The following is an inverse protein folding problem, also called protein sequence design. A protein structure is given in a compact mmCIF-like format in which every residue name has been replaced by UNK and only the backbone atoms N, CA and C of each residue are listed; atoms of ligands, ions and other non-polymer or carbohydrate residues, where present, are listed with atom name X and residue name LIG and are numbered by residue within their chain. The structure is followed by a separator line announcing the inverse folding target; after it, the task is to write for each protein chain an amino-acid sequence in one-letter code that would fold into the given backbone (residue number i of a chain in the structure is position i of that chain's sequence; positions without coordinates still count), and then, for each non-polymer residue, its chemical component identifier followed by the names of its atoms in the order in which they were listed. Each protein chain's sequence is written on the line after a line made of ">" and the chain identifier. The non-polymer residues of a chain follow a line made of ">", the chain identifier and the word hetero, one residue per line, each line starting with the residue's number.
data_IF_561307056946
#
_entry.id   IF_561307056946
#
_cell.length_a   1.000
_cell.length_b   1.000
_cell.length_c   1.000
_cell.angle_alpha   90.00
_cell.angle_beta   90.00
_cell.angle_gamma   90.00
#
_symmetry.space_group_name_H-M   'P 1'
#
loop_
_entity.id
_entity.type
_entity.pdbx_description
1 polymer ?
#
# COMPACT_ATOMS: atom_id res chain seq x y z
N UNK A 1 21.16 7.20 -27.85
CA UNK A 1 21.79 7.20 -27.03
C UNK A 1 21.10 6.90 -25.78
N UNK A 2 22.75 6.89 -24.73
CA UNK A 2 22.32 6.27 -23.40
C UNK A 2 21.23 7.88 -22.75
N UNK A 3 20.92 9.15 -23.06
CA UNK A 3 20.24 10.31 -23.30
C UNK A 3 18.74 10.01 -23.92
N UNK A 4 18.99 9.87 -25.03
CA UNK A 4 17.04 9.88 -25.69
C UNK A 4 16.98 8.67 -24.43
N UNK A 5 17.43 7.17 -23.95
CA UNK A 5 16.66 6.34 -23.06
C UNK A 5 16.10 7.38 -22.18
N UNK A 6 17.29 7.80 -21.04
CA UNK A 6 16.83 8.38 -19.99
C UNK A 6 15.42 9.37 -19.95
N UNK A 7 15.63 10.24 -21.15
CA UNK A 7 14.06 10.88 -21.46
C UNK A 7 12.99 10.15 -21.93
N UNK A 8 13.35 9.46 -22.61
CA UNK A 8 11.83 8.14 -23.03
C UNK A 8 11.70 7.93 -21.17
N UNK A 9 12.61 7.39 -20.36
CA UNK A 9 11.92 6.81 -19.25
C UNK A 9 11.37 7.59 -18.16
N UNK A 10 11.84 8.90 -18.19
CA UNK A 10 11.36 10.49 -17.74
C UNK A 10 9.74 10.40 -17.76
N UNK A 11 9.78 10.41 -19.22
CA UNK A 11 8.54 10.61 -19.69
C UNK A 11 7.25 9.30 -19.84
N UNK A 12 7.93 7.97 -19.53
CA UNK A 12 7.06 6.78 -19.14
C UNK A 12 7.06 6.80 -17.30
N UNK A 13 7.40 7.47 -16.24
CA UNK A 13 7.41 7.65 -15.44
C UNK A 13 6.19 8.61 -15.03
N UNK A 14 6.31 9.91 -15.76
CA UNK A 14 5.47 10.52 -16.23
C UNK A 14 3.78 9.98 -16.17
N UNK A 15 3.95 9.10 -16.79
CA UNK A 15 2.66 8.27 -17.91
C UNK A 15 1.99 7.82 -16.95
N UNK A 16 2.39 6.80 -16.32
CA UNK A 16 2.60 5.95 -14.66
C UNK A 16 2.37 6.61 -13.58
N UNK A 17 2.49 7.60 -12.96
CA UNK A 17 1.92 8.98 -12.45
C UNK A 17 0.67 9.10 -12.41
N UNK A 18 0.67 9.42 -13.89
CA UNK A 18 -0.90 10.11 -14.25
C UNK A 18 -1.61 8.79 -14.27
N UNK A 19 -1.35 7.89 -14.92
CA UNK A 19 -2.26 6.44 -14.48
C UNK A 19 -2.80 6.21 -12.86
N UNK A 20 -1.90 6.27 -12.10
CA UNK A 20 -1.63 6.17 -10.65
C UNK A 20 -2.85 7.66 -10.50
N UNK A 21 -2.84 8.45 -10.46
CA UNK A 21 -3.48 9.61 -9.97
C UNK A 21 -5.05 9.79 -10.77
N UNK A 22 -5.02 8.68 -12.09
CA UNK A 22 -6.77 9.25 -12.12
C UNK A 22 -7.39 7.76 -11.61
N UNK A 23 -6.25 6.90 -10.76
CA UNK A 23 -7.37 5.97 -10.33
C UNK A 23 -7.58 6.81 -8.86
N UNK A 24 -6.42 7.35 -8.16
CA UNK A 24 -6.66 8.27 -7.08
C UNK A 24 -7.86 9.68 -7.03
N UNK A 25 -7.95 10.03 -8.12
CA UNK A 25 -8.98 11.13 -8.58
C UNK A 25 -10.25 10.24 -8.49
N UNK A 26 -10.46 9.36 -8.97
CA UNK A 26 -11.32 8.33 -9.22
C UNK A 26 -12.20 8.26 -7.54
N UNK A 27 -11.26 7.52 -6.75
CA UNK A 27 -11.58 7.06 -5.32
C UNK A 27 -11.81 8.46 -4.72
N UNK A 28 -11.12 9.45 -5.23
CA UNK A 28 -11.18 10.90 -4.28
C UNK A 28 -13.31 11.51 -4.15
N UNK A 29 -13.57 11.16 -5.86
CA UNK A 29 -14.93 11.43 -6.31
C UNK A 29 -15.73 10.96 -5.14
N UNK A 30 -15.52 9.07 -5.55
CA UNK A 30 -16.21 8.43 -4.33
C UNK A 30 -16.49 8.33 -3.19
N UNK A 31 -15.28 8.86 -2.38
CA UNK A 31 -15.43 9.38 -1.14
C UNK A 31 -15.76 11.24 -0.66
N UNK A 32 -16.78 11.91 -1.52
CA UNK A 32 -16.68 12.64 -1.20
C UNK A 32 -16.03 14.33 -1.37
N UNK A 33 -14.63 13.68 -2.25
CA UNK A 33 -13.39 14.56 -1.56
C UNK A 33 -12.99 14.82 -0.32
N UNK A 34 -12.87 13.50 0.15
CA UNK A 34 -12.27 13.42 1.37
C UNK A 34 -11.14 12.61 0.71
N UNK A 35 -9.80 13.41 1.65
CA UNK A 35 -8.44 13.00 1.26
C UNK A 35 -7.84 11.66 2.01
N UNK A 36 -8.00 12.19 3.08
CA UNK A 36 -7.82 11.26 4.43
C UNK A 36 -8.18 9.87 4.40
N UNK A 37 -9.97 9.91 4.24
CA UNK A 37 -10.40 8.48 3.31
C UNK A 37 -9.75 7.60 2.38
N UNK A 38 -9.64 8.20 1.47
CA UNK A 38 -9.05 8.04 0.27
C UNK A 38 -7.85 7.05 0.31
N UNK A 39 -6.50 8.17 0.89
CA UNK A 39 -5.38 7.71 1.32
C UNK A 39 -5.73 6.21 2.11
N UNK A 40 -6.51 6.56 3.33
CA UNK A 40 -6.96 5.42 4.12
C UNK A 40 -7.15 4.11 3.08
N UNK A 41 -7.69 3.73 2.07
CA UNK A 41 -8.03 3.31 0.96
C UNK A 41 -7.18 2.42 0.19
N UNK A 42 -5.83 3.46 -0.11
CA UNK A 42 -4.98 2.76 -0.42
C UNK A 42 -4.32 2.35 0.11
N UNK A 43 -4.00 2.86 1.16
CA UNK A 43 -2.63 2.34 2.29
C UNK A 43 -3.06 0.93 2.79
N UNK A 44 -4.45 0.87 2.83
CA UNK A 44 -5.15 -0.64 3.28
C UNK A 44 -5.08 -1.57 1.61
N UNK A 45 -5.01 -1.35 0.52
CA UNK A 45 -4.76 -1.93 -0.77
C UNK A 45 -3.46 -1.72 -1.03
N UNK A 46 -2.75 -1.32 -0.41
CA UNK A 46 -0.94 -1.85 -1.32
C UNK A 46 -0.41 -2.27 0.27
N UNK A 47 -1.16 -2.19 1.87
CA UNK A 47 -0.67 -3.87 2.57
C UNK A 47 -1.11 -5.15 2.29
N UNK A 48 -1.98 -5.09 1.12
CA UNK A 48 -2.57 -6.15 0.68
C UNK A 48 -1.48 -6.65 -0.39
N UNK A 49 -0.81 -6.00 -0.66
CA UNK A 49 0.27 -6.40 -2.14
C UNK A 49 -0.53 -6.95 -3.01
N UNK A 50 0.38 -7.75 -4.15
CA UNK A 50 -0.64 -7.85 -5.17
C UNK A 50 -1.85 -9.25 -5.18
N UNK A 51 -1.53 -9.70 -3.88
CA UNK A 51 -2.25 -11.42 -3.42
C UNK A 51 -3.91 -10.76 -2.74
N UNK A 52 -3.79 -10.08 -1.91
CA UNK A 52 -4.80 -9.49 -1.00
C UNK A 52 -4.99 -7.92 -1.44
N UNK A 53 -4.76 -7.32 -2.00
CA UNK A 53 -5.18 -5.88 -2.40
C UNK A 53 -6.38 -5.57 -2.29
N UNK A 54 -7.12 -6.55 -2.80
CA UNK A 54 -8.62 -6.58 -3.45
C UNK A 54 -9.23 -6.51 -1.92
N UNK A 55 -9.40 -7.51 -1.23
CA UNK A 55 -9.87 -7.58 0.25
C UNK A 55 -9.76 -6.28 0.97
N UNK A 56 -8.21 -6.29 1.19
CA UNK A 56 -7.81 -5.09 2.23
C UNK A 56 -8.20 -3.63 1.67
N UNK A 57 -8.56 -3.32 0.18
CA UNK A 57 -9.21 -2.09 -0.12
C UNK A 57 -10.88 -2.25 -0.03
N UNK A 58 -11.22 -3.11 0.01
CA UNK A 58 -12.59 -3.40 0.71
C UNK A 58 -13.05 -3.79 1.84
N UNK A 59 -11.79 -3.92 2.57
CA UNK A 59 -11.97 -4.23 4.49
C UNK A 59 -11.93 -2.47 4.52
N UNK A 60 -10.86 -1.62 3.86
CA UNK A 60 -11.04 -0.53 4.40
C UNK A 60 -12.28 0.25 3.85
N UNK A 61 -12.77 0.05 2.70
CA UNK A 61 -14.38 0.68 2.53
C UNK A 61 -15.15 0.10 3.18
N UNK A 62 -15.34 -0.63 3.74
CA UNK A 62 -16.69 -1.30 4.90
C UNK A 62 -16.21 -0.53 6.44
N UNK A 63 -15.15 0.01 6.70
CA UNK A 63 -14.85 0.25 7.76
C UNK A 63 -13.73 1.64 7.84
N UNK A 64 -15.15 2.80 7.52
CA UNK A 64 -14.92 3.84 7.43
C UNK A 64 -13.95 4.25 8.36
N UNK A 65 -12.71 5.46 8.07
CA UNK A 65 -12.08 5.72 8.32
C UNK A 65 -12.51 6.69 10.12
N UNK A 66 -13.55 7.23 9.86
CA UNK A 66 -14.14 7.78 11.12
C UNK A 66 -14.55 6.54 12.24
N UNK A 67 -14.67 5.73 11.91
CA UNK A 67 -15.56 4.76 12.71
C UNK A 67 -13.98 4.46 13.82
N UNK A 68 -12.54 4.05 13.14
CA UNK A 68 -11.62 4.19 13.32
C UNK A 68 -10.86 5.33 14.28
N UNK A 69 -11.57 6.37 14.03
CA UNK A 69 -10.69 7.71 14.65
C UNK A 69 -11.69 7.50 16.10
N UNK A 70 -12.80 7.22 16.21
CA UNK A 70 -13.80 7.52 17.25
C UNK A 70 -13.04 6.23 18.65
N UNK A 71 -12.90 5.24 18.22
CA UNK A 71 -12.16 3.98 18.76
C UNK A 71 -10.42 4.11 19.01
N UNK A 72 -9.91 5.01 19.65
CA UNK A 72 -8.56 5.03 19.16
C UNK A 72 -7.57 3.90 20.33
N UNK A 73 -8.37 2.91 20.63
CA UNK A 73 -8.10 2.13 21.70
C UNK A 73 -7.65 0.68 20.69
N UNK A 74 -6.26 0.30 20.89
CA UNK A 74 -6.16 -1.33 19.96
C UNK A 74 -7.18 -1.91 19.93
N UNK A 75 -7.28 -2.22 21.18
CA UNK A 75 -8.38 -3.70 21.46
C UNK A 75 -10.01 -3.41 20.05
N UNK A 76 -10.00 -2.04 20.08
CA UNK A 76 -11.23 -1.79 19.45
C UNK A 76 -10.98 -1.34 18.01
N UNK A 77 -9.99 -1.39 17.39
CA UNK A 77 -9.04 -1.17 16.29
C UNK A 77 -9.36 -2.62 15.60
N UNK A 78 -8.29 -3.19 16.58
CA UNK A 78 -8.29 -4.38 16.15
C UNK A 78 -9.19 -5.07 16.07
N UNK A 79 -10.67 -4.47 16.64
CA UNK A 79 -12.06 -5.76 16.52
C UNK A 79 -12.44 -5.01 15.38
N UNK A 80 -12.54 -3.86 15.36
CA UNK A 80 -13.25 -3.32 14.14
C UNK A 80 -12.22 -4.36 12.77
N UNK A 81 -10.70 -4.54 12.64
CA UNK A 81 -10.74 -4.75 11.27
C UNK A 81 -10.66 -6.35 11.42
N UNK A 82 -10.62 -6.92 12.48
CA UNK A 82 -10.34 -8.07 12.33
C UNK A 82 -12.02 -8.71 12.27
N UNK A 83 -12.75 -8.16 12.72
CA UNK A 83 -14.26 -8.63 12.52
C UNK A 83 -14.96 -8.29 11.40
N UNK A 84 -14.96 -7.19 10.97
CA UNK A 84 -14.85 -6.54 9.51
C UNK A 84 -14.63 -7.67 8.57
N UNK A 85 -12.85 -8.25 8.88
CA UNK A 85 -12.63 -9.18 7.82
C UNK A 85 -13.24 -10.44 7.77
N UNK A 86 -13.85 -10.94 8.56
CA UNK A 86 -14.75 -12.08 9.06
C UNK A 86 -13.76 -13.09 9.59
N UNK A 87 -12.96 -12.60 10.53
CA UNK A 87 -11.28 -13.39 11.26
C UNK A 87 -12.38 -13.70 12.84
N UNK A 88 -13.76 -12.96 13.01
CA UNK A 88 -13.82 -13.27 14.75
C UNK A 88 -15.34 -14.07 14.48
N UNK A 89 -15.66 -14.87 13.54
CA UNK A 89 -16.71 -15.66 13.05
C UNK A 89 -16.66 -16.84 13.65
N UNK A 90 -15.44 -18.05 13.88
CA UNK A 90 -15.12 -18.81 14.44
C UNK A 90 -14.98 -18.99 16.24
N UNK A 91 -15.51 -20.26 16.78
CA UNK A 91 -15.07 -20.37 18.29
C UNK A 91 -13.85 -20.77 18.72
N UNK A 92 -13.10 -19.92 19.43
CA UNK A 92 -11.59 -20.39 19.54
C UNK A 92 -11.26 -20.30 20.83
N UNK A 93 -10.74 -20.99 21.59
CA UNK A 93 -10.90 -20.76 23.36
C UNK A 93 -9.19 -20.29 23.19
N UNK A 94 -9.26 -18.67 22.87
CA UNK A 94 -8.63 -17.81 23.01
C UNK A 94 -8.91 -16.14 23.88
N UNK A 95 -8.02 -16.00 24.82
CA UNK A 95 -8.49 -14.74 25.60
C UNK A 95 -8.60 -13.13 24.81
N UNK A 96 -7.46 -13.16 23.93
CA UNK A 96 -7.67 -12.05 23.10
C UNK A 96 -8.18 -12.22 22.42
N UNK A 97 -8.59 -13.51 21.27
CA UNK A 97 -9.96 -13.45 20.46
C UNK A 97 -10.88 -13.58 21.33
N UNK A 98 -11.27 -13.97 22.10
CA UNK A 98 -12.60 -13.84 22.71
C UNK A 98 -12.81 -12.03 22.87
N UNK A 99 -12.13 -11.39 23.82
CA UNK A 99 -12.05 -9.84 24.06
C UNK A 99 -12.52 -8.74 22.46
N UNK A 100 -11.74 -9.57 21.47
CA UNK A 100 -11.43 -8.87 20.44
C UNK A 100 -13.83 -9.13 19.98
N UNK A 101 -13.62 -10.67 20.07
CA UNK A 101 -15.60 -10.99 19.53
C UNK A 101 -16.26 -10.43 19.96
N UNK A 102 -15.85 -9.98 21.73
CA UNK A 102 -17.27 -9.34 22.54
C UNK A 102 -17.00 -7.60 22.02
N UNK A 103 -16.23 -7.29 21.68
CA UNK A 103 -15.81 -5.84 21.33
C UNK A 103 -16.60 -5.59 20.07
N UNK A 104 -15.92 -6.28 18.94
CA UNK A 104 -16.80 -6.34 17.71
C UNK A 104 -18.16 -6.19 17.80
N UNK A 105 -18.78 -7.31 18.28
CA UNK A 105 -20.13 -7.49 18.38
C UNK A 105 -20.88 -6.57 19.03
N UNK A 106 -20.23 -6.04 19.81
CA UNK A 106 -21.05 -4.40 19.94
C UNK A 106 -21.06 -3.07 19.08
N UNK A 107 -19.42 -3.30 18.65
CA UNK A 107 -19.51 -2.05 17.70
C UNK A 107 -20.00 -2.38 16.08
N UNK A 108 -20.40 -3.52 16.13
CA UNK A 108 -20.98 -4.33 14.49
C UNK A 108 -22.43 -3.66 15.00
N UNK A 109 -23.09 -3.96 16.28
CA UNK A 109 -24.49 -3.80 16.23
C UNK A 109 -24.65 -1.90 16.44
N UNK A 110 -23.98 -1.00 16.76
CA UNK A 110 -23.73 0.58 17.27
C UNK A 110 -24.03 1.03 15.31
N UNK A 111 -23.16 0.27 14.79
CA UNK A 111 -22.73 1.01 13.71
C UNK A 111 -23.01 -0.06 12.57
N UNK A 112 -23.91 -1.00 12.75
CA UNK A 112 -24.43 -1.30 11.19
C UNK A 112 -23.56 -2.51 10.43
N UNK A 113 -22.40 -2.79 10.84
CA UNK A 113 -21.10 -2.84 10.19
C UNK A 113 -21.55 -4.27 9.71
N UNK A 114 -21.55 -4.62 8.01
CA UNK A 114 -21.11 -5.52 7.24
C UNK A 114 -20.13 -5.98 6.88
N UNK A 115 -19.95 -7.22 7.67
CA UNK A 115 -18.46 -8.13 7.14
C UNK A 115 -18.38 -8.34 6.06
N UNK A 116 -16.69 -8.50 5.71
CA UNK A 116 -16.33 -9.30 4.81
C UNK A 116 -16.03 -10.65 4.49
N UNK A 117 -16.47 -11.58 3.84
CA UNK A 117 -16.29 -12.93 3.98
C UNK A 117 -14.32 -13.50 3.92
N UNK A 118 -14.90 -14.28 5.32
CA UNK A 118 -13.43 -14.90 4.99
C UNK A 118 -12.92 -15.22 3.84
N UNK A 119 -13.36 -15.86 3.72
CA UNK A 119 -12.71 -16.86 2.10
C UNK A 119 -11.65 -16.24 1.03
N UNK A 120 -12.31 -15.07 0.91
CA UNK A 120 -11.98 -13.44 0.15
C UNK A 120 -10.12 -13.33 0.71
N UNK A 121 -9.75 -13.71 1.82
CA UNK A 121 -8.57 -13.79 2.28
C UNK A 121 -7.51 -14.71 1.56
N UNK A 122 -6.46 -14.62 1.47
CA UNK A 122 -5.53 -15.87 0.47
C UNK A 122 -4.38 -15.84 1.53
N UNK A 123 -4.19 -16.77 2.35
CA UNK A 123 -3.14 -17.65 3.16
C UNK A 123 -1.83 -17.88 2.19
N UNK A 124 -2.38 -19.01 1.35
CA UNK A 124 -1.60 -19.94 0.46
C UNK A 124 -0.66 -19.06 -0.26
N UNK A 125 0.60 -19.88 -0.61
CA UNK A 125 1.38 -19.57 -1.16
C UNK A 125 2.30 -17.98 -0.88
N UNK A 126 1.88 -17.84 0.60
CA UNK A 126 2.46 -16.39 1.36
C UNK A 126 3.42 -16.64 1.89
N UNK A 127 4.13 -15.99 2.20
CA UNK A 127 5.58 -16.05 3.47
C UNK A 127 4.54 -15.32 4.88
N UNK A 128 4.37 -16.61 6.16
CA UNK A 128 3.78 -16.29 7.34
C UNK A 128 3.70 -14.47 7.82
N UNK A 129 5.42 -13.64 7.27
CA UNK A 129 5.30 -12.55 7.70
C UNK A 129 4.20 -11.53 6.70
N UNK A 130 3.60 -12.27 5.92
CA UNK A 130 2.38 -11.63 4.78
C UNK A 130 0.95 -11.76 4.83
N UNK A 131 0.59 -12.86 5.61
CA UNK A 131 -0.51 -12.78 6.14
C UNK A 131 -1.64 -11.79 6.26
N UNK A 132 -2.77 -11.87 5.78
CA UNK A 132 -3.82 -10.56 6.00
C UNK A 132 -3.63 -10.57 7.92
N UNK A 133 -4.01 -11.30 8.65
CA UNK A 133 -3.43 -11.45 10.13
C UNK A 133 -2.67 -10.43 10.42
N UNK A 134 -1.72 -10.67 10.09
CA UNK A 134 -0.39 -9.95 10.32
C UNK A 134 -0.65 -8.48 9.95
N UNK A 135 -0.67 -8.22 8.70
CA UNK A 135 -0.98 -7.08 8.12
C UNK A 135 -1.92 -6.41 8.58
N UNK A 136 -2.95 -6.63 9.20
CA UNK A 136 -4.12 -6.12 9.79
C UNK A 136 -3.87 -5.74 10.65
N UNK A 137 -3.01 -6.66 12.15
CA UNK A 137 -2.59 -6.15 13.50
C UNK A 137 -0.98 -5.16 12.76
N UNK A 138 -0.50 -4.71 11.89
CA UNK A 138 0.51 -3.59 11.98
C UNK A 138 -0.47 -2.49 11.33
N UNK A 139 -1.32 -2.55 10.40
CA UNK A 139 -2.13 -1.34 9.91
C UNK A 139 -2.99 -0.55 11.06
N UNK A 140 -3.48 -1.58 12.26
CA UNK A 140 -4.47 -1.38 12.98
C UNK A 140 -3.36 -0.21 14.31
N UNK A 141 -1.89 -0.87 14.69
CA UNK A 141 -1.06 -0.36 15.45
C UNK A 141 -0.29 1.00 14.61
N UNK A 142 -0.58 1.01 13.07
CA UNK A 142 0.00 2.47 12.94
C UNK A 142 -1.31 3.17 12.83
N UNK A 143 -2.89 3.13 12.63
CA UNK A 143 -3.62 3.76 12.50
C UNK A 143 -3.99 4.13 14.35
N UNK A 144 -3.44 3.57 14.91
CA UNK A 144 -3.42 3.73 16.59
C UNK A 144 -2.31 5.15 16.38
N UNK A 145 -1.45 4.55 16.58
CA UNK A 145 0.41 5.56 16.56
C UNK A 145 -0.19 7.06 15.96
N UNK A 146 -0.67 7.30 14.51
CA UNK A 146 -1.22 7.98 13.60
C UNK A 146 -2.70 8.12 13.23
N UNK A 147 -3.85 8.63 13.98
CA UNK A 147 -4.44 8.52 13.46
C UNK A 147 -4.93 9.23 11.77
N UNK A 148 -4.49 10.61 11.95
CA UNK A 148 -4.28 11.40 10.74
C UNK A 148 -3.06 11.26 10.07
N UNK A 149 -3.03 9.94 9.37
CA UNK A 149 -1.37 9.94 9.29
C UNK A 149 -0.98 10.46 7.54
N UNK A 150 -2.21 10.93 6.97
CA UNK A 150 -1.83 11.85 5.68
C UNK A 150 -1.30 13.35 5.66
N UNK A 151 -2.33 13.80 7.43
CA UNK A 151 -1.93 15.21 7.71
C UNK A 151 -0.17 15.27 8.16
N UNK A 152 0.02 14.35 9.20
CA UNK A 152 1.57 14.16 9.51
C UNK A 152 2.83 13.97 8.20
N UNK A 153 2.02 13.26 7.11
CA UNK A 153 2.99 12.95 6.02
C UNK A 153 3.60 14.55 5.46
N UNK A 154 1.93 15.58 5.48
CA UNK A 154 2.63 16.59 4.54
C UNK A 154 3.72 17.44 5.68
N UNK A 155 4.28 17.35 6.69
CA UNK A 155 5.12 17.88 7.72
C UNK A 155 6.85 17.28 7.13
N UNK A 156 6.17 15.89 6.72
CA UNK A 156 8.06 15.32 6.35
C UNK A 156 8.07 16.17 5.07
N UNK A 157 9.74 15.76 5.15
CA UNK A 157 10.57 16.69 4.02
C UNK A 157 11.28 15.54 3.51
N UNK A 158 11.48 14.28 3.70
CA UNK A 158 12.51 13.04 3.39
C UNK A 158 12.19 11.42 3.54
N UNK A 159 12.55 10.99 2.79
CA UNK A 159 12.20 9.50 2.56
C UNK A 159 12.46 9.14 4.17
N UNK A 160 13.55 9.27 4.49
CA UNK A 160 13.52 8.71 5.87
C UNK A 160 12.46 8.61 7.36
N UNK A 161 12.55 10.30 6.95
CA UNK A 161 11.42 10.77 8.50
C UNK A 161 9.99 9.66 7.72
N UNK A 162 9.65 9.97 6.57
CA UNK A 162 8.78 9.12 5.93
C UNK A 162 8.73 7.58 6.59
N UNK A 163 10.12 6.92 6.23
CA UNK A 163 9.74 5.42 6.85
C UNK A 163 9.74 5.44 8.10
N UNK A 164 10.23 6.52 9.12
CA UNK A 164 10.32 6.35 10.27
C UNK A 164 8.64 6.22 11.36
N UNK A 165 8.25 7.34 9.98
CA UNK A 165 6.42 7.35 10.29
C UNK A 165 5.79 6.70 10.27
N UNK A 166 6.08 5.72 9.29
CA UNK A 166 5.50 4.09 9.01
C UNK A 166 5.88 3.13 9.47
N UNK A 167 7.03 3.05 9.75
CA UNK A 167 7.37 2.10 10.88
C UNK A 167 6.78 1.90 12.16
N UNK A 168 5.95 0.00 12.10
CA UNK A 168 5.27 -0.30 12.88
C UNK A 168 5.61 -1.48 13.05
N UNK A 169 4.86 -2.12 14.13
CA UNK A 169 5.11 -3.98 14.24
C UNK A 169 3.37 -3.88 14.65
N UNK A 170 3.37 -5.65 14.37
CA UNK A 170 2.09 -6.21 14.57
C UNK A 170 1.70 -6.08 16.65
N UNK A 171 1.20 -6.12 17.23
CA UNK A 171 0.48 -5.84 17.95
C UNK A 171 1.24 -7.62 19.30
N UNK A 172 1.26 -7.07 20.51
CA UNK A 172 2.00 -8.26 21.09
C UNK A 172 1.25 -9.65 21.28
N UNK A 173 -0.30 -9.69 20.89
CA UNK A 173 -0.84 -10.87 20.87
C UNK A 173 0.31 -11.58 19.70
N UNK A 174 -0.07 -11.15 18.56
CA UNK A 174 1.19 -11.73 17.49
C UNK A 174 2.54 -11.90 17.73
N UNK A 175 3.43 -11.60 18.46
CA UNK A 175 4.46 -11.65 19.03
C UNK A 175 4.96 -13.22 18.60
N UNK A 176 4.03 -13.90 19.13
CA UNK A 176 3.92 -15.32 19.05
C UNK A 176 3.17 -15.95 17.92
N UNK A 177 2.43 -15.75 17.54
CA UNK A 177 1.07 -16.16 16.22
C UNK A 177 1.36 -15.56 15.07
N UNK A 178 0.78 -16.36 13.99
CA UNK A 178 0.96 -15.54 12.69
C UNK A 178 -0.82 -16.05 12.04
N UNK A 179 -1.57 -16.66 13.19
CA UNK A 179 -3.14 -16.69 12.89
C UNK A 179 -3.17 -17.16 14.26
N UNK A 180 -4.75 -16.35 14.44
CA UNK A 180 -5.32 -16.99 16.02
C UNK A 180 -5.22 -18.66 16.08
N UNK A 181 -5.05 -18.77 17.61
CA UNK A 181 -4.82 -19.60 18.50
C UNK A 181 -3.69 -20.83 17.63
N UNK A 182 -2.86 -20.10 16.61
CA UNK A 182 -1.67 -20.64 16.63
C UNK A 182 -0.41 -20.02 16.55
N UNK A 183 0.11 -20.93 17.45
CA UNK A 183 1.24 -21.08 18.39
C UNK A 183 2.46 -20.88 17.39
N UNK A 184 3.58 -20.23 17.47
CA UNK A 184 4.36 -19.97 16.57
C UNK A 184 5.84 -19.29 17.80
N UNK A 185 7.19 -19.28 17.17
CA UNK A 185 8.31 -19.03 17.97
C UNK A 185 8.02 -17.07 18.12
N UNK A 186 8.60 -16.85 19.40
CA UNK A 186 8.39 -15.55 19.80
C UNK A 186 9.21 -14.69 18.82
N UNK A 187 8.71 -13.55 17.90
CA UNK A 187 9.39 -12.88 16.88
C UNK A 187 8.37 -11.69 16.73
N UNK A 188 9.35 -10.28 17.32
CA UNK A 188 8.63 -9.46 16.23
C UNK A 188 8.16 -8.85 14.93
N UNK A 189 6.43 -8.72 14.85
CA UNK A 189 6.51 -8.80 13.34
C UNK A 189 6.54 -7.38 13.02
N UNK A 190 7.80 -6.96 12.85
CA UNK A 190 7.85 -5.41 12.05
C UNK A 190 7.65 -5.27 10.67
N UNK A 191 7.60 -4.56 10.11
CA UNK A 191 7.19 -4.20 8.69
C UNK A 191 8.67 -3.73 8.51
N UNK A 192 9.27 -4.68 7.18
CA UNK A 192 10.34 -4.48 6.46
C UNK A 192 10.48 -3.55 5.44
N UNK A 193 11.92 -3.18 5.22
CA UNK A 193 11.99 -1.95 4.21
C UNK A 193 11.58 -1.80 3.48
N UNK A 194 11.44 -2.89 2.34
CA UNK A 194 10.86 -3.39 1.39
C UNK A 194 9.46 -2.96 1.08
N UNK A 195 8.68 -3.35 2.51
CA UNK A 195 6.67 -3.02 2.62
C UNK A 195 7.25 -1.62 2.55
N UNK A 196 8.02 -0.85 3.39
CA UNK A 196 7.78 0.82 3.32
C UNK A 196 7.82 1.19 2.39
N UNK A 197 8.99 0.64 0.95
CA UNK A 197 9.58 1.51 -0.20
C UNK A 197 7.61 1.01 -0.65
N UNK A 198 7.36 -0.23 -0.77
CA UNK A 198 6.20 -0.09 -1.23
C UNK A 198 4.86 1.01 -0.92
N UNK A 199 4.79 1.11 0.04
CA UNK A 199 3.96 2.10 0.36
C UNK A 199 4.51 3.47 0.26
N UNK A 200 5.69 3.85 0.12
CA UNK A 200 5.93 5.17 -0.31
C UNK A 200 6.06 5.74 -1.93
N UNK A 201 6.65 4.30 -2.83
CA UNK A 201 6.17 4.38 -3.98
C UNK A 201 4.66 4.64 -4.69
N UNK A 202 3.97 3.57 -3.99
CA UNK A 202 2.82 3.59 -4.20
C UNK A 202 1.31 4.21 -3.58
N UNK A 203 1.71 4.90 -2.85
CA UNK A 203 0.99 6.04 -1.47
C UNK A 203 1.17 6.74 -1.50
N UNK A 204 2.13 7.29 -0.96
CA UNK A 204 2.57 8.55 -0.38
C UNK A 204 2.87 9.32 -1.52
N UNK A 205 3.88 9.28 -2.27
CA UNK A 205 4.44 9.89 -3.53
C UNK A 205 3.39 10.03 -4.35
N UNK A 206 2.20 9.12 -4.88
CA UNK A 206 1.23 9.34 -6.09
C UNK A 206 0.39 10.67 -5.07
N UNK A 207 -0.08 10.32 -3.78
CA UNK A 207 -1.00 11.28 -2.88
C UNK A 207 -0.32 12.51 -2.52
N UNK A 208 0.87 12.46 -2.60
CA UNK A 208 1.81 13.99 -2.98
C UNK A 208 1.47 14.39 -3.98
N UNK A 209 1.36 13.93 -4.87
CA UNK A 209 1.43 14.48 -6.34
C UNK A 209 -0.34 15.22 -6.15
N UNK A 210 -0.93 14.33 -6.50
CA UNK A 210 -2.08 14.63 -6.33
C UNK A 210 -2.60 16.03 -5.33
N UNK A 211 -2.25 16.12 -3.61
CA UNK A 211 -2.72 17.01 -3.14
C UNK A 211 -1.70 18.59 -3.20
N UNK A 212 -0.63 18.26 -4.25
CA UNK A 212 0.19 19.43 -4.41
C UNK A 212 -0.63 20.45 -5.77
N UNK A 213 -0.83 19.03 -7.04
CA UNK A 213 -1.63 20.09 -8.19
C UNK A 213 -2.87 20.30 -7.87
N UNK A 214 -4.03 20.12 -6.43
CA UNK A 214 -5.12 20.41 -5.94
C UNK A 214 -5.13 21.31 -5.50
N UNK A 215 -3.92 22.14 -4.57
CA UNK A 215 -3.75 22.72 -3.93
C UNK A 215 -2.96 23.77 -4.26
N UNK A 216 -1.99 23.52 -5.67
CA UNK A 216 -1.30 24.55 -6.23
C UNK A 216 0.04 24.78 -5.22
N UNK A 217 0.22 23.92 -4.96
CA UNK A 217 1.63 23.42 -3.63
C UNK A 217 2.67 22.77 -4.46
N UNK A 218 3.73 23.02 -5.83
CA UNK A 218 4.05 22.42 -6.23
C UNK A 218 5.76 21.95 -5.74
N UNK A 219 5.45 22.30 -4.21
CA UNK A 219 6.60 21.73 -2.96
C UNK A 219 6.03 20.32 -2.91
N UNK A 220 4.75 19.87 -3.18
CA UNK A 220 4.21 18.64 -2.80
C UNK A 220 5.16 17.66 -4.02
N UNK A 221 4.62 18.21 -5.18
CA UNK A 221 5.00 17.81 -6.40
C UNK A 221 6.45 17.32 -6.57
N UNK A 222 7.34 17.94 -6.29
CA UNK A 222 8.45 18.42 -6.11
C UNK A 222 8.93 17.33 -5.54
N UNK A 223 8.67 16.82 -3.94
CA UNK A 223 8.68 16.29 -3.21
C UNK A 223 8.26 14.67 -3.96
N UNK A 224 7.32 14.44 -4.10
CA UNK A 224 6.49 12.84 -4.38
C UNK A 224 7.62 12.60 -5.76
N UNK A 225 8.04 13.43 -6.47
CA UNK A 225 9.26 12.99 -7.57
C UNK A 225 10.14 12.52 -6.97
N UNK A 226 10.96 13.35 -5.97
CA UNK A 226 12.13 13.13 -5.20
C UNK A 226 11.92 11.76 -4.43
N UNK A 227 10.89 11.90 -4.23
CA UNK A 227 10.73 10.35 -3.27
C UNK A 227 10.96 9.29 -4.00
N UNK A 228 10.58 9.09 -5.14
CA UNK A 228 10.90 8.07 -5.93
C UNK A 228 12.11 8.03 -6.52
N UNK A 229 13.07 9.08 -6.70
CA UNK A 229 14.34 8.98 -6.95
C UNK A 229 15.34 8.76 -5.85
N UNK A 230 14.50 9.05 -5.04
CA UNK A 230 15.54 8.33 -3.18
C UNK A 230 15.03 7.00 -2.90
N UNK A 231 14.07 6.89 -2.96
CA UNK A 231 13.84 5.26 -2.58
C UNK A 231 14.66 4.29 -3.39
N UNK A 232 15.01 3.36 -3.07
CA UNK A 232 16.16 2.05 -3.72
C UNK A 232 14.84 1.43 -4.77
N UNK A 233 15.39 0.86 -5.66
CA UNK A 233 14.70 0.08 -7.14
C UNK A 233 14.18 -0.73 -6.72
N UNK A 234 12.98 -1.29 -6.78
CA UNK A 234 11.74 -2.23 -7.11
C UNK A 234 12.64 -3.45 -7.68
N UNK A 235 12.44 -4.64 -6.36
CA UNK A 235 12.50 -5.68 -6.53
C UNK A 235 11.70 -6.81 -7.26
N UNK A 236 11.58 -7.10 -8.25
CA UNK A 236 10.33 -8.51 -9.03
C UNK A 236 10.45 -8.57 -10.38
N UNK A 237 9.76 -9.56 -11.09
CA UNK A 237 10.64 -10.20 -11.87
C UNK A 237 10.35 -9.62 -13.30
N UNK A 238 9.39 -8.36 -13.48
CA UNK A 238 9.53 -7.89 -14.57
C UNK A 238 11.12 -6.94 -14.33
N UNK A 239 11.57 -6.17 -13.29
CA UNK A 239 12.97 -5.75 -13.22
C UNK A 239 13.80 -6.67 -13.38
N UNK A 240 14.04 -7.78 -12.64
CA UNK A 240 15.08 -9.02 -12.90
C UNK A 240 14.90 -9.57 -14.35
N UNK A 241 13.99 -9.03 -15.70
CA UNK A 241 14.42 -9.51 -16.70
C UNK A 241 14.43 -8.19 -17.00
N UNK A 242 14.78 -7.23 -16.78
CA UNK A 242 15.29 -5.84 -17.56
C UNK A 242 16.86 -6.00 -16.72
N UNK A 243 17.08 -6.27 -15.28
CA UNK A 243 18.80 -6.48 -15.16
C UNK A 243 19.60 -7.80 -16.27
N UNK A 244 18.31 -8.91 -16.40
CA UNK A 244 18.87 -9.77 -17.21
C UNK A 244 19.51 -9.29 -18.47
N UNK A 245 19.02 -8.12 -19.23
CA UNK A 245 19.42 -7.52 -20.51
C UNK A 245 20.12 -6.32 -20.28
N UNK A 246 20.62 -5.92 -18.57
CA UNK A 246 21.96 -5.46 -18.71
C UNK A 246 21.59 -3.65 -18.30
N UNK A 247 20.16 -4.02 -18.12
CA UNK A 247 19.43 -3.04 -17.39
C UNK A 247 19.47 -2.31 -16.06
N UNK A 248 20.30 -1.63 -15.34
CA UNK A 248 20.29 -1.72 -14.07
C UNK A 248 19.43 -0.56 -13.40
N UNK A 249 18.23 -0.61 -13.06
CA UNK A 249 17.69 0.48 -12.14
C UNK A 249 18.55 0.60 -10.83
N UNK A 250 18.47 2.16 -10.61
CA UNK A 250 19.38 2.76 -9.62
C UNK A 250 18.49 3.78 -8.39
N UNK A 251 17.31 3.57 -8.46
CA UNK A 251 16.49 3.83 -8.41
C UNK A 251 14.27 3.59 -8.25
N UNK A 252 13.59 3.72 -7.34
CA UNK A 252 12.63 3.86 -8.05
C UNK A 252 11.83 4.27 -9.01
N UNK A 253 11.99 5.77 -9.11
CA UNK A 253 11.74 5.88 -10.64
C UNK A 253 12.15 5.58 -11.84
N UNK A 254 13.66 5.17 -12.20
CA UNK A 254 13.54 4.29 -12.96
C UNK A 254 13.16 2.72 -13.18
N UNK A 255 12.41 2.28 -11.71
CA UNK A 255 11.92 0.99 -11.88
C UNK A 255 10.26 0.98 -12.23
N UNK A 256 9.64 2.37 -11.87
CA UNK A 256 8.26 2.71 -12.33
C UNK A 256 8.36 2.95 -13.54
N UNK A 257 9.43 4.03 -14.41
CA UNK A 257 9.63 3.77 -15.44
C UNK A 257 9.91 3.04 -16.12
N UNK A 258 10.29 1.53 -15.49
CA UNK A 258 10.63 0.28 -17.11
C UNK A 258 9.70 -0.77 -16.55
N UNK A 259 8.79 -0.77 -15.85
CA UNK A 259 7.18 -1.28 -15.35
C UNK A 259 6.47 -1.26 -16.29
N UNK A 260 6.27 0.31 -16.29
CA UNK A 260 5.18 0.92 -17.36
C UNK A 260 5.85 0.36 -18.63
N UNK A 261 6.91 0.56 -19.15
CA UNK A 261 7.31 0.30 -20.63
C UNK A 261 6.88 -1.03 -20.67
N UNK A 262 7.56 -1.94 -20.01
CA UNK A 262 6.83 -3.75 -20.12
C UNK A 262 5.43 -3.47 -20.41
N UNK A 263 4.76 -2.89 -19.08
CA UNK A 263 3.39 -4.07 -19.00
C UNK A 263 2.30 -2.67 -20.16
N UNK A 264 2.81 -1.44 -20.61
CA UNK A 264 1.55 -0.99 -21.13
C UNK A 264 2.44 -0.45 -22.67
N UNK A 265 3.69 -1.10 -23.24
CA UNK A 265 4.17 -1.09 -24.83
C UNK A 265 4.49 -1.93 -25.20
N UNK A 266 5.53 -3.32 -23.75
CA UNK A 266 6.06 -4.21 -24.86
C UNK A 266 5.44 -5.36 -24.63
N UNK A 267 4.84 -5.31 -23.66
CA UNK A 267 3.16 -6.68 -23.34
C UNK A 267 1.91 -6.65 -24.28
N UNK A 268 1.95 -4.97 -24.98
CA UNK A 268 1.04 -4.79 -25.35
C UNK A 268 1.41 -4.84 -27.34
N UNK A 269 2.51 -4.73 -27.44
CA UNK A 269 3.20 -4.62 -28.61
C UNK A 269 3.43 -3.44 -29.27
N UNK A 270 2.82 -2.55 -28.46
CA UNK A 270 2.93 -1.20 -29.18
C UNK A 270 4.52 -0.03 -29.31
N UNK A 271 5.42 -1.36 -30.33
CA UNK A 271 7.02 -1.02 -30.59
C UNK A 271 6.54 0.38 -31.42
N UNK A 272 5.57 0.82 -32.62
CA UNK A 272 5.43 1.98 -33.37
C UNK A 272 5.31 3.13 -32.15
N UNK A 273 4.64 3.16 -31.19
CA UNK A 273 4.57 3.54 -30.21
C UNK A 273 5.48 4.14 -28.91
N UNK A 274 6.71 3.27 -29.27
CA UNK A 274 7.83 3.76 -27.95
C UNK A 274 8.90 4.20 -28.82
N UNK A 275 9.63 4.68 -28.12
CA UNK A 275 10.35 5.59 -28.72
C UNK A 275 12.26 4.13 -28.64
N UNK A 276 11.83 3.63 -27.97
CA UNK A 276 12.72 2.49 -28.17
C UNK A 276 12.56 1.23 -29.11
N UNK A 277 11.16 1.03 -29.21
CA UNK A 277 10.85 0.03 -30.45
C UNK A 277 10.71 0.78 -31.86
N UNK A 278 10.31 2.24 -32.36
CA UNK A 278 10.66 3.14 -33.49
C UNK A 278 12.30 2.73 -33.63
N UNK A 279 13.06 3.33 -32.49
CA UNK A 279 14.55 3.02 -32.66
C UNK A 279 14.80 1.71 -33.23
N UNK A 280 15.20 0.34 -32.50
CA UNK A 280 14.71 -0.94 -33.03
C UNK A 280 14.48 -1.37 -34.09
N UNK A 281 13.62 -0.91 -34.84
CA UNK A 281 12.34 -1.12 -36.09
C UNK A 281 13.87 -0.53 -37.22
N UNK A 282 13.70 1.14 -37.02
CA UNK A 282 14.27 1.82 -37.95
C UNK A 282 15.86 1.69 -38.46
N UNK A 283 16.54 0.44 -37.51
CA UNK A 283 17.90 0.12 -37.70
C UNK A 283 18.28 -0.86 -38.31
N UNK A 284 16.68 -1.64 -39.05
CA UNK A 284 16.81 -2.47 -39.97
C UNK A 284 16.33 -1.52 -41.45
#
# INVERSE_FOLDING_TARGET
>A
SKFEFDNWLERLLLERLERKIGLIKTHLKNNKNNIDETFYHFLFKYFGLNVNSIPFEQLAQNTPLKIIEKHPQLISIEALLFGQAGFLNENLDDDYFQRLKKEYAFLQAKFQLQTIEKVTWKFSKLRPSNFPTIRISQLAMLLKKHPRLFSRILELSDVKEIQQLLQTSASDYWLTRYQFGVVSKSKPKKMGKTMLNTIIINVVAPFLFVYGKLQQQEKYVALALELLEKTPPESNSIIAGWEAMGIEPTNSATTQALIELKTNYCSQKKCLNCQVGVKLLSTF
#
